data_IF_856859409423
#
_entry.id   IF_856859409423
#
_cell.length_a   1.000
_cell.length_b   1.000
_cell.length_c   1.000
_cell.angle_alpha   90.00
_cell.angle_beta   90.00
_cell.angle_gamma   90.00
#
_symmetry.space_group_name_H-M   'P 1'
#
loop_
_entity.id
_entity.type
_entity.pdbx_description
1 polymer ?
#
# COMPACT_ATOMS: atom_id res chain seq x y z
N UNK A 1 -8.03 11.17 25.86
CA UNK A 1 -9.22 10.59 27.00
C UNK A 1 -10.45 10.60 25.63
N UNK A 2 -10.53 11.87 25.25
CA UNK A 2 -12.01 11.64 24.41
C UNK A 2 -12.07 10.94 23.60
N UNK A 3 -11.36 10.68 22.64
CA UNK A 3 -11.34 9.68 21.13
C UNK A 3 -11.23 8.48 21.96
N UNK A 4 -10.18 8.14 22.99
CA UNK A 4 -10.73 6.49 23.13
C UNK A 4 -12.25 5.92 23.70
N UNK A 5 -13.13 7.19 24.65
CA UNK A 5 -14.43 6.89 24.65
C UNK A 5 -15.37 7.33 23.44
N UNK A 6 -15.26 7.56 22.11
CA UNK A 6 -15.93 6.84 21.38
C UNK A 6 -15.97 5.25 20.84
N UNK A 7 -14.62 4.68 21.42
CA UNK A 7 -14.90 3.41 20.59
C UNK A 7 -15.18 2.44 21.79
N UNK A 8 -16.41 1.88 20.98
CA UNK A 8 -16.76 0.45 21.60
C UNK A 8 -16.48 -0.57 21.17
N UNK A 9 -16.40 -1.55 21.91
CA UNK A 9 -16.08 -3.14 21.42
C UNK A 9 -17.10 -4.15 21.52
N UNK A 10 -17.65 -5.28 21.14
CA UNK A 10 -18.72 -5.84 20.59
C UNK A 10 -18.33 -6.88 19.89
N UNK A 11 -19.13 -8.29 20.53
CA UNK A 11 -18.77 -9.61 19.44
C UNK A 11 -19.44 -10.22 18.99
N UNK A 12 -20.79 -9.04 18.82
CA UNK A 12 -22.39 -9.33 18.25
C UNK A 12 -21.46 -8.16 17.02
N UNK A 13 -21.81 -8.91 15.62
CA UNK A 13 -21.50 -8.24 14.50
C UNK A 13 -22.82 -7.33 13.97
N UNK A 14 -23.93 -7.90 14.47
CA UNK A 14 -25.38 -6.87 14.24
C UNK A 14 -25.22 -5.58 14.88
N UNK A 15 -24.57 -5.98 16.26
CA UNK A 15 -24.79 -4.60 17.33
C UNK A 15 -23.97 -4.10 16.27
N UNK A 16 -22.64 -4.25 16.20
CA UNK A 16 -21.38 -3.36 15.80
C UNK A 16 -21.93 -2.35 14.17
N UNK A 17 -22.68 -3.42 13.65
CA UNK A 17 -22.61 -2.73 12.42
C UNK A 17 -24.24 -2.17 12.18
N UNK A 18 -25.09 -2.55 12.22
CA UNK A 18 -26.27 -1.91 12.06
C UNK A 18 -26.87 -0.48 11.98
N UNK A 19 -26.39 0.10 12.72
CA UNK A 19 -25.97 1.71 12.53
C UNK A 19 -24.67 2.65 11.68
N UNK A 20 -23.97 1.98 11.12
CA UNK A 20 -22.92 2.43 10.34
C UNK A 20 -22.85 3.13 8.94
N UNK A 21 -22.45 3.77 8.56
CA UNK A 21 -22.27 4.12 7.45
C UNK A 21 -20.69 3.51 6.43
N UNK A 22 -19.34 3.09 7.65
CA UNK A 22 -18.67 2.51 7.02
C UNK A 22 -18.22 0.80 7.52
N UNK A 23 -17.49 -0.01 6.85
CA UNK A 23 -17.54 -1.00 7.65
C UNK A 23 -15.75 -1.18 7.20
N UNK A 24 -14.96 -1.37 7.77
CA UNK A 24 -13.41 -2.06 7.34
C UNK A 24 -12.96 -3.23 7.81
N UNK A 25 -13.25 -4.52 6.94
CA UNK A 25 -13.25 -5.19 7.53
C UNK A 25 -11.28 -5.47 7.34
N UNK A 26 -11.12 -6.23 8.49
CA UNK A 26 -9.61 -6.26 8.63
C UNK A 26 -9.50 -7.94 9.81
N UNK A 27 -9.99 -9.18 8.56
CA UNK A 27 -10.06 -10.33 9.42
C UNK A 27 -8.89 -11.18 8.26
N UNK A 28 -8.54 -12.41 8.77
CA UNK A 28 -7.61 -13.29 8.26
C UNK A 28 -7.80 -12.64 6.44
N UNK A 29 -6.37 -12.83 5.88
CA UNK A 29 -6.18 -12.91 4.68
C UNK A 29 -6.56 -14.61 4.15
N UNK A 30 -7.64 -14.72 4.41
CA UNK A 30 -8.20 -16.45 3.68
C UNK A 30 -9.25 -16.06 2.83
N UNK A 31 -9.90 -16.36 1.41
CA UNK A 31 -11.18 -15.41 1.21
C UNK A 31 -11.96 -16.15 1.17
N UNK A 32 -12.14 -17.42 1.56
CA UNK A 32 -12.96 -18.37 2.25
C UNK A 32 -13.81 -17.27 3.33
N UNK A 33 -13.26 -17.15 4.50
CA UNK A 33 -13.35 -16.21 5.76
C UNK A 33 -13.55 -14.77 5.51
N UNK A 34 -13.27 -14.25 4.07
CA UNK A 34 -13.65 -13.00 3.82
C UNK A 34 -15.16 -12.58 3.14
N UNK A 35 -15.65 -14.53 2.07
CA UNK A 35 -16.79 -14.69 1.86
C UNK A 35 -17.49 -14.44 2.67
N UNK A 36 -17.59 -15.46 3.82
CA UNK A 36 -18.42 -15.60 4.95
C UNK A 36 -18.33 -14.00 5.17
N UNK A 37 -17.65 -13.15 5.84
CA UNK A 37 -17.89 -12.02 6.35
C UNK A 37 -18.63 -11.22 5.74
N UNK A 38 -18.30 -10.90 4.59
CA UNK A 38 -19.01 -10.17 3.65
C UNK A 38 -20.14 -10.16 2.88
N UNK A 39 -20.82 -11.71 3.41
CA UNK A 39 -22.18 -12.18 2.75
C UNK A 39 -22.88 -11.59 4.56
N UNK A 40 -22.04 -12.57 5.75
CA UNK A 40 -22.94 -11.86 7.03
C UNK A 40 -22.94 -9.82 7.21
N UNK A 41 -21.86 -8.88 6.61
CA UNK A 41 -21.64 -7.79 6.78
C UNK A 41 -23.14 -7.10 5.82
N UNK A 42 -22.92 -7.71 4.77
CA UNK A 42 -24.29 -7.22 3.62
C UNK A 42 -25.95 -7.24 3.75
N UNK A 43 -25.65 -8.40 4.88
CA UNK A 43 -26.85 -9.31 5.73
C UNK A 43 -27.51 -8.02 6.91
N UNK A 44 -26.39 -7.52 7.43
CA UNK A 44 -26.74 -7.19 8.70
C UNK A 44 -26.66 -5.41 9.03
N UNK A 45 -25.46 -4.82 7.46
CA UNK A 45 -25.55 -3.31 7.40
C UNK A 45 -26.61 -2.93 7.02
N UNK A 46 -27.14 -1.50 7.24
CA UNK A 46 -27.89 -0.57 6.15
C UNK A 46 -27.13 -0.99 5.14
N UNK A 47 -28.17 -0.59 3.99
CA UNK A 47 -28.05 -0.46 2.52
C UNK A 47 -27.49 0.36 2.12
N UNK A 48 -27.18 1.93 2.58
CA UNK A 48 -26.31 2.61 1.94
C UNK A 48 -25.12 2.97 2.72
N UNK A 49 -25.02 1.36 3.49
CA UNK A 49 -23.44 1.36 4.14
C UNK A 49 -21.94 1.02 3.46
N UNK A 50 -20.95 1.65 3.51
CA UNK A 50 -20.09 1.10 2.31
C UNK A 50 -19.04 0.00 3.14
N UNK A 51 -18.83 -1.12 2.46
CA UNK A 51 -18.80 -2.25 3.07
C UNK A 51 -17.25 -2.63 2.55
N UNK A 52 -15.48 -2.09 2.74
CA UNK A 52 -14.83 -2.01 2.65
C UNK A 52 -13.81 -3.35 2.98
N UNK A 53 -12.54 -3.61 2.61
CA UNK A 53 -11.54 -4.67 2.69
C UNK A 53 -10.65 -3.95 2.92
N UNK A 54 -9.60 -4.36 4.04
CA UNK A 54 -8.07 -3.95 4.19
C UNK A 54 -7.03 -4.92 3.67
N UNK A 55 -7.59 -5.85 2.66
CA UNK A 55 -6.98 -7.07 1.99
C UNK A 55 -5.98 -6.13 1.49
N UNK A 56 -4.52 -6.75 1.62
CA UNK A 56 -2.94 -6.20 0.80
C UNK A 56 -3.11 -6.57 -0.57
N UNK A 57 -3.83 -7.72 -0.83
CA UNK A 57 -3.30 -8.85 -2.22
C UNK A 57 -4.51 -8.86 -3.20
N UNK A 58 -5.54 -9.63 -2.27
CA UNK A 58 -6.82 -10.02 -3.01
C UNK A 58 -8.02 -9.03 -3.86
N UNK A 59 -7.91 -9.08 -4.98
CA UNK A 59 -8.82 -8.65 -5.77
C UNK A 59 -10.44 -8.54 -5.37
N UNK A 60 -11.52 -7.19 -4.72
CA UNK A 60 -12.21 -7.77 -4.20
C UNK A 60 -13.37 -8.42 -4.94
N UNK A 61 -12.95 -8.83 -6.17
CA UNK A 61 -14.37 -9.15 -6.98
C UNK A 61 -13.73 -11.03 -6.03
N UNK A 62 -12.93 -11.73 -5.99
CA UNK A 62 -12.95 -12.81 -5.58
C UNK A 62 -13.69 -13.62 -4.09
N UNK A 63 -14.16 -11.90 -3.20
CA UNK A 63 -14.63 -12.62 -2.26
C UNK A 63 -16.43 -11.82 -1.82
N UNK A 64 -16.51 -11.29 -3.20
CA UNK A 64 -18.00 -10.12 -2.91
C UNK A 64 -18.11 -10.79 -4.19
N UNK A 65 -18.13 -11.57 -5.25
CA UNK A 65 -19.15 -12.19 -6.38
C UNK A 65 -20.78 -12.09 -6.03
N UNK A 66 -20.27 -13.51 -4.66
CA UNK A 66 -21.88 -13.51 -4.65
C UNK A 66 -22.82 -12.55 -3.44
N UNK A 67 -22.09 -11.52 -2.70
CA UNK A 67 -23.21 -10.44 -2.02
C UNK A 67 -24.06 -9.82 -2.78
N UNK A 68 -25.12 -9.79 -2.31
CA UNK A 68 -26.21 -9.37 -3.26
C UNK A 68 -25.85 -7.18 -2.93
N UNK A 69 -25.64 -7.02 -2.12
CA UNK A 69 -25.31 -5.73 -1.89
C UNK A 69 -23.83 -5.30 -2.89
N UNK A 70 -22.72 -5.99 -3.19
CA UNK A 70 -21.69 -5.71 -4.32
C UNK A 70 -21.78 -4.72 -4.89
N UNK A 71 -22.19 -3.58 -4.98
CA UNK A 71 -22.06 -2.67 -5.83
C UNK A 71 -21.82 -1.68 -4.29
N UNK A 72 -21.81 -2.02 -3.53
CA UNK A 72 -21.03 -1.32 -2.14
C UNK A 72 -20.46 -1.54 -1.59
N UNK A 73 -19.52 -2.72 -2.27
CA UNK A 73 -18.24 -3.78 -2.06
C UNK A 73 -17.03 -2.91 -2.45
N UNK A 74 -15.61 -2.63 -1.81
CA UNK A 74 -14.59 -2.16 -2.21
C UNK A 74 -13.52 -2.92 -1.52
N UNK A 75 -12.35 -2.52 -1.71
CA UNK A 75 -11.21 -2.80 -1.36
C UNK A 75 -10.66 -1.23 -0.99
N UNK A 76 -10.53 -0.87 0.20
CA UNK A 76 -9.78 0.06 0.51
C UNK A 76 -8.62 0.18 1.70
N UNK A 77 -7.18 0.14 1.06
CA UNK A 77 -5.96 -1.25 1.45
C UNK A 77 -5.57 0.18 1.79
N UNK A 78 -5.33 0.50 3.16
CA UNK A 78 -4.44 1.21 4.01
C UNK A 78 -2.88 0.87 3.63
N UNK A 79 -1.88 1.43 4.22
CA UNK A 79 -0.81 1.00 3.85
C UNK A 79 -0.13 1.18 5.21
N UNK A 80 0.93 0.16 5.95
CA UNK A 80 1.52 -0.07 6.62
C UNK A 80 3.01 1.06 6.95
N UNK A 81 2.73 1.55 8.46
CA UNK A 81 1.96 1.46 9.36
C UNK A 81 0.68 2.12 9.23
N UNK A 82 -0.53 2.02 9.71
CA UNK A 82 -1.51 2.85 8.73
C UNK A 82 -1.86 4.35 9.43
N UNK A 83 -1.39 4.28 10.71
CA UNK A 83 -1.37 5.38 12.06
C UNK A 83 -0.40 6.50 11.23
N UNK A 84 -0.04 6.10 10.49
CA UNK A 84 1.74 7.71 10.02
C UNK A 84 1.41 7.38 8.69
N UNK A 85 1.53 6.15 7.48
CA UNK A 85 1.62 6.23 6.18
C UNK A 85 -0.33 6.40 5.57
N UNK A 86 -0.22 8.03 5.35
CA UNK A 86 -1.87 8.15 5.22
C UNK A 86 -2.58 8.10 3.78
N UNK A 87 -1.62 7.03 2.78
CA UNK A 87 -1.98 6.78 1.56
C UNK A 87 -3.29 5.23 1.90
N UNK A 88 -4.40 5.69 1.19
CA UNK A 88 -5.22 3.77 1.30
C UNK A 88 -5.38 4.35 -0.39
N UNK A 89 -5.36 2.97 -0.85
CA UNK A 89 -5.90 2.74 -1.98
C UNK A 89 -7.39 2.15 -2.67
N UNK A 90 -8.16 2.96 -2.98
CA UNK A 90 -9.59 2.52 -2.99
C UNK A 90 -10.15 1.13 -4.38
N UNK A 91 -9.99 0.30 -4.62
CA UNK A 91 -10.00 -0.36 -5.25
C UNK A 91 -11.37 -0.83 -5.86
N UNK A 92 -11.80 -0.34 -6.74
CA UNK A 92 -13.60 -0.58 -6.82
C UNK A 92 -13.33 -2.14 -7.35
N UNK A 93 -14.32 -3.06 -7.31
CA UNK A 93 -14.70 -4.50 -8.20
C UNK A 93 -15.42 -4.15 -9.42
N UNK A 94 -15.50 -4.81 -10.12
CA UNK A 94 -16.15 -4.60 -11.16
C UNK A 94 -17.93 -4.38 -11.44
N UNK A 95 -18.58 -4.62 -9.97
CA UNK A 95 -19.69 -3.86 -9.69
C UNK A 95 -20.11 -2.80 -8.97
N UNK A 96 -18.86 -2.52 -8.34
CA UNK A 96 -18.72 -1.27 -7.19
C UNK A 96 -19.22 0.37 -8.01
N UNK A 97 -20.28 0.83 -7.90
CA UNK A 97 -21.03 1.52 -7.88
C UNK A 97 -20.21 2.82 -8.47
N UNK A 98 -19.99 3.66 -9.38
CA UNK A 98 -19.21 5.01 -9.26
C UNK A 98 -19.92 5.71 -7.86
N UNK A 99 -21.00 5.71 -7.30
CA UNK A 99 -21.43 6.40 -6.44
C UNK A 99 -20.57 6.45 -4.92
N UNK A 100 -20.41 4.48 -4.64
CA UNK A 100 -19.85 4.36 -3.87
C UNK A 100 -18.71 4.53 -4.16
N UNK A 101 -17.82 4.38 -4.62
CA UNK A 101 -16.21 4.88 -5.03
C UNK A 101 -15.87 6.50 -4.65
N UNK A 102 -16.98 7.38 -5.04
CA UNK A 102 -16.92 8.38 -4.68
C UNK A 102 -17.12 9.04 -3.55
N UNK A 103 -17.76 8.17 -2.54
CA UNK A 103 -18.37 8.52 -1.48
C UNK A 103 -17.53 7.73 -0.96
N UNK A 104 -16.70 6.76 -0.73
CA UNK A 104 -15.30 5.88 -0.29
C UNK A 104 -13.64 6.58 -0.54
N UNK A 105 -13.54 7.41 -1.69
CA UNK A 105 -12.30 8.50 -1.41
C UNK A 105 -13.04 9.94 -0.83
N UNK A 106 -14.06 10.53 -0.84
CA UNK A 106 -14.63 11.48 -0.25
C UNK A 106 -14.49 11.31 1.45
N UNK A 107 -14.88 10.08 2.11
CA UNK A 107 -15.00 9.34 3.39
C UNK A 107 -12.97 9.41 4.26
N UNK A 108 -12.38 9.15 2.86
CA UNK A 108 -11.44 9.12 3.42
C UNK A 108 -10.50 10.13 3.31
N UNK A 109 -10.39 11.15 2.39
CA UNK A 109 -10.38 12.43 2.01
C UNK A 109 -10.72 13.14 4.06
N UNK A 110 -12.09 12.93 4.04
CA UNK A 110 -12.42 13.61 5.56
C UNK A 110 -11.74 12.93 7.07
N UNK A 111 -11.46 12.23 7.14
CA UNK A 111 -10.64 11.61 8.06
C UNK A 111 -9.26 11.61 7.75
N UNK A 112 -8.59 12.70 7.07
CA UNK A 112 -7.37 12.88 6.76
C UNK A 112 -6.54 11.69 5.75
N UNK A 113 -6.70 10.64 5.48
CA UNK A 113 -6.20 10.08 4.65
C UNK A 113 -5.93 10.53 3.19
N UNK A 114 -5.03 9.72 2.42
CA UNK A 114 -4.85 10.14 0.91
C UNK A 114 -5.45 9.76 0.00
N UNK A 115 -6.45 9.44 -0.62
CA UNK A 115 -6.89 8.06 -1.25
C UNK A 115 -6.52 8.41 -2.51
N UNK A 116 -6.18 7.20 -3.27
CA UNK A 116 -5.78 7.51 -5.04
C UNK A 116 -7.09 6.08 -5.34
N UNK A 117 -7.36 6.51 -6.00
CA UNK A 117 -8.63 5.24 -6.88
C UNK A 117 -7.83 4.84 -8.25
N UNK A 118 -8.28 3.18 -7.84
CA UNK A 118 -7.70 2.13 -9.14
C UNK A 118 -8.88 2.46 -10.26
N UNK A 119 -8.34 2.43 -11.44
CA UNK A 119 -9.87 2.21 -12.71
C UNK A 119 -10.13 1.22 -12.68
N UNK A 120 -9.12 0.00 -12.23
CA UNK A 120 -9.76 -1.18 -12.40
C UNK A 120 -8.74 -2.33 -11.31
N UNK A 121 -9.65 -3.38 -11.02
CA UNK A 121 -8.40 -4.18 -9.62
C UNK A 121 -7.10 -4.84 -10.39
N UNK A 122 -6.34 -5.13 -9.80
CA UNK A 122 -5.55 -5.48 -10.19
C UNK A 122 -4.66 -6.45 -8.80
N UNK A 123 -4.42 -8.07 -8.83
CA UNK A 123 -3.05 -8.44 -7.90
C UNK A 123 -2.60 -7.70 -7.25
N UNK A 124 -2.65 -6.99 -5.72
CA UNK A 124 -1.42 -6.69 -5.34
C UNK A 124 -1.48 -4.94 -5.64
N UNK A 125 -2.60 -4.69 -6.17
CA UNK A 125 -2.81 -2.97 -6.21
C UNK A 125 -1.81 -1.88 -7.43
N UNK A 126 -1.45 -1.38 -6.40
CA UNK A 126 -0.54 -0.48 -7.05
C UNK A 126 1.22 -0.61 -6.57
N UNK A 127 0.85 0.23 -4.75
CA UNK A 127 1.79 0.26 -3.89
C UNK A 127 2.47 -1.14 -4.08
N UNK A 128 2.31 -2.50 -3.70
CA UNK A 128 2.22 -3.60 -3.84
C UNK A 128 3.25 -4.03 -4.88
N UNK A 129 2.35 -3.81 -6.22
CA UNK A 129 3.13 -3.85 -7.67
C UNK A 129 4.68 -3.19 -7.41
N UNK A 130 4.76 -1.43 -7.52
CA UNK A 130 5.96 -1.21 -7.31
C UNK A 130 6.90 -1.92 -6.43
N UNK A 131 6.54 -1.65 -5.17
CA UNK A 131 7.21 -2.54 -4.42
C UNK A 131 7.98 -3.93 -4.60
N UNK A 132 7.43 -4.99 -5.52
CA UNK A 132 7.68 -5.94 -5.84
C UNK A 132 8.74 -5.67 -6.81
N UNK A 133 8.12 -4.58 -7.67
CA UNK A 133 9.13 -4.11 -9.51
C UNK A 133 10.66 -4.04 -8.26
N UNK A 134 10.58 -3.18 -7.80
CA UNK A 134 11.73 -2.68 -6.57
C UNK A 134 12.60 -3.75 -6.19
N UNK A 135 11.84 -4.67 -5.09
CA UNK A 135 12.61 -5.61 -4.53
C UNK A 135 12.70 -7.10 -5.33
N UNK A 136 12.54 -7.26 -6.52
CA UNK A 136 12.32 -8.72 -7.04
C UNK A 136 14.36 -7.64 -8.00
N UNK A 137 14.27 -6.37 -8.56
CA UNK A 137 15.85 -6.32 -8.52
C UNK A 137 16.67 -5.69 -7.74
N UNK A 138 16.00 -5.22 -6.02
CA UNK A 138 17.38 -5.54 -5.26
C UNK A 138 17.68 -6.96 -4.55
N UNK A 139 16.92 -7.76 -4.97
CA UNK A 139 17.57 -8.91 -4.90
C UNK A 139 17.94 -10.21 -5.86
N UNK A 140 18.09 -9.28 -7.24
CA UNK A 140 18.56 -10.13 -7.93
C UNK A 140 20.36 -9.27 -8.00
N UNK A 141 20.38 -8.02 -7.52
CA UNK A 141 21.37 -7.27 -7.72
C UNK A 141 22.35 -8.19 -6.54
N UNK A 142 21.77 -8.54 -5.67
CA UNK A 142 22.55 -8.99 -4.12
C UNK A 142 22.79 -11.05 -4.60
N UNK A 143 21.92 -11.61 -5.48
CA UNK A 143 22.00 -12.17 -5.38
C UNK A 143 23.19 -12.67 -6.76
N UNK A 144 23.19 -11.84 -7.65
CA UNK A 144 24.17 -11.72 -9.11
C UNK A 144 25.57 -10.36 -8.06
N UNK A 145 25.48 -10.84 -7.09
CA UNK A 145 27.27 -10.33 -6.03
C UNK A 145 27.72 -8.61 -6.95
N UNK A 146 26.59 -8.03 -7.35
CA UNK A 146 26.91 -6.75 -7.88
C UNK A 146 26.88 -6.02 -6.64
N UNK A 147 26.13 -5.76 -5.51
CA UNK A 147 25.92 -4.73 -4.60
C UNK A 147 25.58 -5.61 -3.06
N UNK A 148 26.13 -5.61 -1.70
CA UNK A 148 25.76 -6.16 -0.48
C UNK A 148 23.71 -5.32 -0.32
N UNK A 149 23.58 -5.68 0.30
CA UNK A 149 22.19 -5.52 0.64
C UNK A 149 22.41 -4.10 1.64
N UNK A 150 23.17 -3.93 2.71
CA UNK A 150 23.52 -2.51 3.49
C UNK A 150 23.28 -1.14 2.36
N UNK A 151 24.42 -1.16 1.33
CA UNK A 151 24.84 -0.49 0.32
C UNK A 151 23.41 -0.31 -0.43
N UNK A 152 22.79 -1.24 -0.92
CA UNK A 152 21.29 -1.42 -1.41
C UNK A 152 20.88 -0.29 -1.02
N UNK A 153 20.82 -0.81 0.72
CA UNK A 153 19.37 0.00 0.68
C UNK A 153 19.66 1.88 1.16
N UNK A 154 21.23 2.11 1.44
CA UNK A 154 21.74 3.42 1.05
C UNK A 154 21.39 3.65 -0.53
N UNK A 155 21.43 3.01 -1.41
CA UNK A 155 21.04 3.42 -2.85
C UNK A 155 19.81 3.98 -2.83
N UNK A 156 18.44 3.10 -1.97
CA UNK A 156 17.44 3.82 -2.48
C UNK A 156 17.50 4.79 -0.80
N UNK A 157 17.34 5.28 0.49
CA UNK A 157 17.07 5.45 1.08
C UNK A 157 17.69 6.80 1.27
N UNK A 158 18.71 6.91 0.80
CA UNK A 158 20.10 8.45 0.23
C UNK A 158 19.64 9.10 -0.88
N UNK A 159 19.23 8.31 -1.89
CA UNK A 159 18.87 7.95 -3.18
C UNK A 159 17.69 8.50 -3.93
N UNK A 160 17.36 7.34 -4.26
CA UNK A 160 15.62 7.70 -5.26
C UNK A 160 14.44 7.95 -4.27
N UNK A 161 14.42 6.74 -2.48
CA UNK A 161 13.53 7.67 -2.04
C UNK A 161 13.49 8.93 -1.37
N UNK A 162 15.41 9.28 -1.20
CA UNK A 162 15.13 10.77 -0.72
C UNK A 162 14.38 11.68 -1.60
N UNK A 163 14.47 11.82 -2.68
CA UNK A 163 13.16 12.59 -3.87
C UNK A 163 11.89 12.14 -3.97
N UNK A 164 11.66 10.86 -3.35
CA UNK A 164 10.22 9.84 -3.55
C UNK A 164 9.26 10.37 -2.25
N UNK A 165 10.46 10.95 -1.17
CA UNK A 165 9.12 11.49 0.01
C UNK A 165 8.60 12.53 -0.18
N UNK A 166 8.86 13.22 -1.28
CA UNK A 166 7.78 14.61 -1.46
C UNK A 166 7.66 14.76 -2.85
N UNK A 167 7.96 13.72 -3.58
CA UNK A 167 7.52 13.66 -5.52
C UNK A 167 7.30 12.68 -5.96
N UNK A 168 6.56 12.04 -6.85
CA UNK A 168 6.44 10.89 -7.53
C UNK A 168 7.84 10.88 -8.49
N UNK A 169 7.47 9.72 -9.07
CA UNK A 169 8.31 8.83 -10.33
C UNK A 169 8.24 9.91 -11.18
N UNK A 170 7.15 10.14 -11.73
CA UNK A 170 6.76 10.96 -13.23
C UNK A 170 7.32 12.04 -12.59
N UNK A 171 6.61 12.96 -11.87
CA UNK A 171 7.62 14.18 -11.41
C UNK A 171 8.92 14.29 -11.19
N UNK A 172 9.67 13.83 -10.48
CA UNK A 172 11.14 13.47 -10.58
C UNK A 172 11.81 13.43 -12.39
N UNK A 173 10.96 12.34 -12.88
CA UNK A 173 12.15 12.13 -14.36
C UNK A 173 11.28 13.74 -15.17
N UNK A 174 10.33 14.63 -15.21
CA UNK A 174 9.61 15.56 -15.56
C UNK A 174 10.75 16.73 -15.06
N UNK A 175 11.28 16.78 -13.89
CA UNK A 175 11.80 17.59 -13.33
C UNK A 175 13.52 17.08 -13.54
N UNK A 176 14.28 16.72 -14.23
CA UNK A 176 15.26 15.76 -14.87
C UNK A 176 15.67 16.33 -15.62
N UNK A 177 15.45 17.02 -16.53
CA UNK A 177 15.06 17.15 -17.92
C UNK A 177 14.39 18.49 -18.64
N UNK A 178 15.18 19.63 -19.04
CA UNK A 178 14.88 20.84 -19.31
C UNK A 178 13.74 20.90 -20.15
N UNK A 179 13.54 19.74 -21.24
CA UNK A 179 11.92 19.99 -22.16
C UNK A 179 11.41 18.55 -21.32
N UNK A 180 11.22 18.33 -20.06
CA UNK A 180 10.17 17.54 -19.02
C UNK A 180 10.33 16.10 -19.19
N UNK A 181 9.27 15.45 -19.40
CA UNK A 181 8.95 13.96 -19.12
C UNK A 181 9.38 13.41 -20.51
N UNK A 182 9.13 14.87 -21.89
CA UNK A 182 9.26 13.75 -23.17
C UNK A 182 11.11 13.97 -23.48
N UNK A 183 10.98 15.14 -23.19
CA UNK A 183 13.30 15.01 -23.27
C UNK A 183 13.70 14.17 -22.34
N UNK A 184 13.31 13.65 -21.66
CA UNK A 184 13.84 12.28 -20.23
C UNK A 184 13.61 11.33 -21.36
N UNK A 185 12.25 11.13 -21.54
CA UNK A 185 12.58 9.63 -22.49
C UNK A 185 12.57 9.85 -23.97
N UNK A 186 13.02 11.13 -24.79
CA UNK A 186 14.20 10.64 -25.56
C UNK A 186 15.58 10.40 -25.66
N UNK A 187 16.47 10.88 -24.22
CA UNK A 187 17.72 10.94 -23.56
C UNK A 187 17.76 9.64 -23.20
N UNK A 188 16.57 8.71 -22.63
CA UNK A 188 17.03 7.96 -21.69
C UNK A 188 16.27 6.58 -22.16
N UNK A 189 14.99 6.86 -22.75
CA UNK A 189 14.62 5.34 -22.88
C UNK A 189 14.80 4.65 -23.70
N UNK A 190 15.82 4.43 -24.31
CA UNK A 190 16.37 3.19 -25.00
C UNK A 190 17.50 2.41 -24.14
N UNK A 191 18.03 3.48 -23.32
CA UNK A 191 19.00 2.31 -22.27
C UNK A 191 18.16 2.01 -21.03
N UNK A 192 16.84 2.72 -20.55
CA UNK A 192 15.83 2.44 -19.95
C UNK A 192 15.69 0.53 -20.18
N UNK A 193 15.42 0.53 -21.22
CA UNK A 193 14.40 -0.41 -22.02
C UNK A 193 15.83 -1.62 -22.09
N UNK A 194 16.69 -1.09 -22.85
CA UNK A 194 17.79 -2.40 -22.76
C UNK A 194 17.95 -2.56 -20.71
N UNK A 195 18.12 -2.12 -19.63
CA UNK A 195 17.80 -2.61 -18.88
C UNK A 195 17.17 -3.35 -18.30
N UNK A 196 15.92 -2.82 -18.61
CA UNK A 196 14.23 -3.59 -18.18
C UNK A 196 14.75 -5.25 -18.85
N UNK A 197 15.06 -5.51 -19.93
CA UNK A 197 15.17 -6.63 -20.47
C UNK A 197 16.37 -7.54 -20.24
N UNK A 198 17.19 -6.62 -19.17
CA UNK A 198 17.90 -7.55 -18.39
C UNK A 198 17.56 -8.18 -17.10
N UNK A 199 16.64 -6.92 -16.14
CA UNK A 199 15.42 -7.41 -15.38
C UNK A 199 14.92 -8.70 -15.85
N UNK A 200 14.01 -9.53 -16.78
CA UNK A 200 13.19 -9.84 -16.83
C UNK A 200 13.96 -11.77 -17.00
N UNK A 201 13.95 -13.03 -16.71
CA UNK A 201 12.18 -13.34 -16.16
C UNK A 201 12.36 -13.00 -14.36
N UNK A 202 11.59 -12.37 -13.90
CA UNK A 202 10.76 -12.40 -12.07
C UNK A 202 11.91 -13.90 -11.66
N UNK A 203 12.58 -13.75 -10.88
CA UNK A 203 13.42 -14.72 -10.02
C UNK A 203 12.46 -14.99 -8.82
N UNK A 204 12.73 -16.39 -7.89
CA UNK A 204 11.97 -16.45 -6.52
C UNK A 204 13.01 -15.94 -6.04
N UNK A 205 12.53 -15.81 -4.24
CA UNK A 205 13.79 -15.47 -3.48
C UNK A 205 13.89 -16.91 -2.92
N UNK A 206 14.67 -17.39 -3.34
CA UNK A 206 15.22 -18.68 -2.79
C UNK A 206 16.33 -18.74 -1.28
N UNK A 207 15.84 -20.07 -0.33
CA UNK A 207 16.56 -19.56 0.73
C UNK A 207 17.74 -19.18 0.76
N UNK A 208 18.74 -19.35 0.15
CA UNK A 208 20.24 -19.11 0.18
C UNK A 208 20.32 -17.91 -0.06
N UNK A 209 19.36 -16.92 -1.09
CA UNK A 209 19.51 -15.48 -1.22
C UNK A 209 19.05 -14.68 0.23
N UNK A 210 17.56 -15.43 0.63
CA UNK A 210 17.17 -14.57 2.03
C UNK A 210 18.11 -14.47 2.73
N UNK A 211 18.41 -16.11 3.60
CA UNK A 211 19.85 -16.31 4.26
C UNK A 211 21.12 -15.52 4.25
N UNK A 212 21.66 -15.20 3.24
CA UNK A 212 22.52 -13.63 2.64
C UNK A 212 22.17 -12.56 3.54
N UNK A 213 20.94 -12.02 2.26
CA UNK A 213 20.27 -10.71 2.69
C UNK A 213 20.21 -10.66 4.25
N UNK A 214 19.61 -11.52 4.52
CA UNK A 214 18.82 -11.76 6.26
C UNK A 214 20.53 -11.44 7.12
N UNK A 215 21.93 -12.48 7.04
CA UNK A 215 23.09 -12.44 7.70
C UNK A 215 24.04 -10.92 7.41
N UNK A 216 23.81 -10.30 6.48
CA UNK A 216 24.26 -8.70 6.15
C UNK A 216 22.73 -7.76 7.24
N UNK A 217 21.87 -7.75 6.99
CA UNK A 217 20.78 -7.12 7.52
C UNK A 217 20.79 -7.19 8.93
N UNK A 218 21.65 -8.63 9.62
CA UNK A 218 21.51 -9.25 11.65
C UNK A 218 23.11 -8.34 11.94
N UNK A 219 24.28 -8.11 10.89
CA UNK A 219 25.53 -7.43 10.74
C UNK A 219 25.17 -5.46 11.38
N UNK A 220 24.03 -5.07 10.94
CA UNK A 220 23.53 -4.06 10.91
C UNK A 220 22.89 -3.78 12.07
N UNK A 221 21.55 -4.63 12.02
CA UNK A 221 20.67 -4.74 13.24
C UNK A 221 20.51 -5.52 13.75
N UNK A 222 20.84 -6.30 14.77
CA UNK A 222 20.57 -7.62 15.74
C UNK A 222 19.17 -7.32 15.68
N UNK A 223 18.63 -9.25 15.84
CA UNK A 223 17.17 -9.53 16.16
C UNK A 223 16.31 -8.48 16.85
N UNK A 224 17.16 -9.09 18.18
CA UNK A 224 16.63 -8.10 19.32
C UNK A 224 16.21 -6.93 19.88
N UNK A 225 17.07 -6.34 18.39
CA UNK A 225 16.89 -4.59 17.90
C UNK A 225 15.83 -4.04 17.57
N UNK A 226 15.17 -5.02 16.62
CA UNK A 226 14.15 -4.71 15.50
C UNK A 226 13.05 -4.23 16.28
N UNK A 227 12.14 -4.24 17.29
CA UNK A 227 11.37 -3.81 17.93
C UNK A 227 11.60 -2.34 18.49
N UNK A 228 13.14 -2.22 19.11
CA UNK A 228 13.23 -0.34 19.04
C UNK A 228 13.77 0.30 18.00
N UNK A 229 13.89 -0.47 16.77
CA UNK A 229 13.97 0.07 15.25
C UNK A 229 12.89 0.28 14.49
N UNK A 230 11.77 -0.40 15.03
CA UNK A 230 10.69 -0.25 14.44
C UNK A 230 9.79 1.15 15.20
N UNK A 231 10.26 1.56 16.79
CA UNK A 231 9.71 2.90 17.39
C UNK A 231 10.58 3.97 16.87
N UNK A 232 11.92 3.53 16.78
CA UNK A 232 12.41 4.99 15.92
C UNK A 232 11.82 5.52 14.87
N UNK A 233 11.87 3.69 13.37
CA UNK A 233 11.00 4.26 12.48
C UNK A 233 9.63 4.78 12.69
N UNK A 234 9.14 4.81 13.44
CA UNK A 234 7.59 5.61 13.84
C UNK A 234 7.88 6.93 14.19
N UNK A 235 8.79 7.42 14.81
CA UNK A 235 9.53 8.25 15.43
C UNK A 235 9.66 9.56 14.44
N UNK A 236 10.59 8.62 13.24
CA UNK A 236 10.98 9.55 12.12
C UNK A 236 9.87 9.67 11.23
N UNK A 237 8.99 8.54 10.73
CA UNK A 237 8.16 8.79 10.40
C UNK A 237 7.04 10.13 10.06
N UNK A 238 6.63 9.96 11.67
CA UNK A 238 6.09 10.95 12.45
C UNK A 238 6.50 12.62 11.96
N UNK A 239 8.18 12.91 12.37
CA UNK A 239 8.83 13.69 11.55
C UNK A 239 8.89 14.52 10.43
N UNK A 240 8.65 13.56 9.10
CA UNK A 240 8.52 13.49 7.74
C UNK A 240 7.13 13.94 7.70
N UNK A 241 5.91 13.55 8.52
CA UNK A 241 4.78 13.26 7.42
C UNK A 241 4.09 15.08 8.06
N UNK A 242 4.35 15.48 9.71
CA UNK A 242 4.35 16.59 10.08
C UNK A 242 5.16 17.53 9.03
N UNK A 243 6.53 17.66 8.54
CA UNK A 243 7.21 18.24 7.85
C UNK A 243 6.37 18.21 6.45
N UNK A 244 5.53 17.20 5.75
CA UNK A 244 4.40 17.63 4.46
C UNK A 244 3.54 17.88 4.64
N UNK A 245 3.00 18.15 5.78
CA UNK A 245 1.43 18.74 6.02
C UNK A 245 2.09 19.80 6.32
N UNK A 246 2.73 20.60 7.07
CA UNK A 246 3.09 22.00 7.12
C UNK A 246 3.48 23.13 5.30
N UNK A 247 3.80 22.03 4.38
CA UNK A 247 4.03 22.44 3.20
C UNK A 247 3.10 22.21 2.64
N UNK A 248 1.93 21.55 2.66
CA UNK A 248 1.13 21.13 2.29
C UNK A 248 0.02 22.96 2.22
N UNK A 249 0.21 23.56 3.07
CA UNK A 249 -0.72 24.35 3.57
C UNK A 249 -0.43 26.23 3.10
N UNK A 250 0.62 26.05 1.98
CA UNK A 250 1.25 26.75 1.29
C UNK A 250 1.15 26.40 0.03
#
# INVERSE_FOLDING_TARGET
AEIRGRIRGTTDLAVAVGETAWVQECVFEKIEVKREVFAELDAKTPPGAILASSTSTFPGSTFTAEVKGRHRCLVAHPINPPYLVPLVEIVPTPWTSPETTVAAREFMAEIKQVPIVLKREVPGFIVNRLQVALLGEAFRLVEDEVIGAVDLDHAIADGLGLRWSFMGPFETIDLNAPGGIRDYVERFGQPYYEIAVGQSPARKWNEPLVSKVEQERRQVLPANQIQERQRWRDLYLMSIVANKNSRRED
#
